data_IF_122389888439
#
_entry.id   IF_122389888439
#
_cell.length_a   1.000
_cell.length_b   1.000
_cell.length_c   1.000
_cell.angle_alpha   90.00
_cell.angle_beta   90.00
_cell.angle_gamma   90.00
#
_symmetry.space_group_name_H-M   'P 1'
#
loop_
_entity.id
_entity.type
_entity.pdbx_description
1 polymer ?
#
# COMPACT_ATOMS: atom_id res chain seq x y z
N UNK A 1 -22.58 -4.01 15.82
CA UNK A 1 -23.02 -2.50 15.32
C UNK A 1 -21.82 -2.44 14.33
N UNK A 2 -22.59 -2.56 12.98
CA UNK A 2 -21.87 -2.86 11.53
C UNK A 2 -21.03 -2.03 11.65
N UNK A 3 -19.26 -2.41 11.03
CA UNK A 3 -18.12 -1.48 10.54
C UNK A 3 -18.64 -1.47 8.74
N UNK A 4 -19.90 -1.12 8.59
CA UNK A 4 -20.19 -1.18 7.11
C UNK A 4 -19.80 0.77 6.71
N UNK A 5 -18.63 -0.17 5.59
CA UNK A 5 -18.38 0.72 4.71
C UNK A 5 -17.54 2.13 5.17
N UNK A 6 -16.16 1.58 5.70
CA UNK A 6 -15.40 2.47 5.39
C UNK A 6 -14.86 2.53 4.04
N UNK A 7 -15.76 3.81 3.40
CA UNK A 7 -15.96 4.04 2.04
C UNK A 7 -14.45 4.05 1.50
N UNK A 8 -13.55 3.09 0.77
CA UNK A 8 -12.67 2.97 0.34
C UNK A 8 -12.42 4.45 -0.38
N UNK A 9 -11.65 5.08 -0.30
CA UNK A 9 -12.13 6.92 -0.53
C UNK A 9 -10.85 6.43 -1.81
N UNK A 10 -11.39 7.23 -3.31
CA UNK A 10 -10.91 6.42 -4.18
C UNK A 10 -9.03 6.94 -4.63
N UNK A 11 -8.70 6.10 -3.75
CA UNK A 11 -6.97 5.80 -3.75
C UNK A 11 -6.72 5.62 -5.19
N UNK A 12 -6.35 6.37 -5.94
CA UNK A 12 -5.56 6.07 -7.23
C UNK A 12 -5.00 4.87 -7.13
N UNK A 13 -5.35 3.72 -7.76
CA UNK A 13 -4.43 2.45 -7.73
C UNK A 13 -3.16 2.47 -7.55
N UNK A 14 -2.21 2.54 -6.71
CA UNK A 14 -0.69 2.97 -6.56
C UNK A 14 0.16 1.88 -7.77
N UNK A 15 0.56 2.69 -9.09
CA UNK A 15 1.37 1.96 -9.80
C UNK A 15 2.58 2.06 -9.47
N UNK A 16 3.10 0.65 -8.81
CA UNK A 16 4.26 -0.26 -7.91
C UNK A 16 4.78 -0.38 -9.53
N UNK A 17 6.65 0.36 -9.43
CA UNK A 17 7.14 -0.24 -9.79
C UNK A 17 8.23 -1.34 -9.01
N UNK A 18 8.81 -2.37 -9.98
CA UNK A 18 9.69 -3.34 -9.37
C UNK A 18 11.02 -3.70 -10.20
N UNK A 19 12.38 -2.97 -9.42
CA UNK A 19 13.42 -3.11 -10.17
C UNK A 19 14.12 -4.48 -9.58
N UNK A 20 15.20 -5.19 -10.73
CA UNK A 20 14.65 -5.48 -12.14
C UNK A 20 13.22 -5.98 -12.49
N UNK A 21 12.62 -6.26 -13.47
CA UNK A 21 11.31 -5.99 -13.75
C UNK A 21 11.10 -7.27 -13.46
N UNK A 22 9.62 -7.76 -13.62
CA UNK A 22 9.42 -9.22 -13.55
C UNK A 22 10.12 -10.06 -14.50
N UNK A 23 9.88 -11.60 -14.23
CA UNK A 23 9.29 -12.14 -12.65
C UNK A 23 10.57 -11.76 -11.51
N UNK A 24 9.93 -11.93 -9.98
CA UNK A 24 10.90 -11.76 -9.06
C UNK A 24 11.53 -13.11 -9.22
N UNK A 25 13.02 -13.39 -8.68
CA UNK A 25 13.70 -14.49 -8.64
C UNK A 25 13.98 -14.96 -6.96
N UNK A 26 13.86 -16.33 -6.65
CA UNK A 26 13.78 -16.45 -5.51
C UNK A 26 15.34 -16.33 -4.95
N UNK A 27 15.67 -15.78 -3.82
CA UNK A 27 16.74 -15.00 -3.15
C UNK A 27 17.22 -14.20 -3.44
N UNK A 28 16.37 -13.07 -4.43
CA UNK A 28 17.28 -11.95 -5.11
C UNK A 28 16.79 -10.67 -4.52
N UNK A 29 17.80 -9.66 -4.40
CA UNK A 29 17.53 -8.37 -3.93
C UNK A 29 16.64 -7.68 -5.01
N UNK A 30 15.44 -6.99 -4.64
CA UNK A 30 15.05 -6.79 -5.94
C UNK A 30 14.14 -4.90 -4.81
N UNK A 31 14.15 -3.83 -5.55
CA UNK A 31 13.79 -2.96 -4.80
C UNK A 31 12.49 -2.36 -5.54
N UNK A 32 11.50 -2.65 -4.44
CA UNK A 32 10.19 -1.60 -4.75
C UNK A 32 9.88 -0.61 -4.21
N UNK A 33 9.07 -0.20 -5.72
CA UNK A 33 9.27 1.36 -5.44
C UNK A 33 7.35 1.48 -5.68
N UNK A 34 7.06 2.74 -4.92
CA UNK A 34 4.98 2.79 -4.49
C UNK A 34 4.79 4.12 -4.34
N UNK A 35 3.82 4.82 -4.79
CA UNK A 35 3.76 6.35 -4.55
C UNK A 35 2.26 6.11 -4.52
N UNK A 36 1.83 6.99 -3.71
CA UNK A 36 -0.11 7.41 -3.17
C UNK A 36 0.24 8.96 -3.17
N UNK A 37 -1.00 9.15 -3.71
CA UNK A 37 -0.64 10.73 -3.71
C UNK A 37 -1.85 11.19 -2.48
N UNK A 38 -1.09 11.80 -1.60
CA UNK A 38 -2.02 12.48 -0.41
C UNK A 38 -2.53 13.48 -1.27
N UNK A 39 -4.14 13.72 -1.06
CA UNK A 39 -4.55 14.66 -1.63
C UNK A 39 -5.34 15.74 -0.43
N UNK A 40 -5.56 16.88 -0.85
CA UNK A 40 -6.12 18.03 0.08
C UNK A 40 -7.50 17.59 0.33
N UNK A 41 -8.29 16.63 -0.47
CA UNK A 41 -9.75 16.13 0.55
C UNK A 41 -9.60 15.21 1.94
N UNK A 42 -8.48 14.74 2.07
CA UNK A 42 -8.24 13.71 2.80
C UNK A 42 -8.08 14.62 3.92
N UNK A 43 -9.09 13.58 5.05
CA UNK A 43 -8.92 14.79 6.68
C UNK A 43 -7.63 14.49 7.27
N UNK A 44 -7.42 15.22 8.02
CA UNK A 44 -6.40 15.30 9.40
C UNK A 44 -6.64 14.46 9.90
N UNK A 45 -6.00 13.16 10.31
CA UNK A 45 -5.89 12.18 11.35
C UNK A 45 -4.95 11.28 11.27
N UNK A 46 -4.67 10.74 12.26
CA UNK A 46 -3.44 9.57 12.87
C UNK A 46 -4.57 8.22 12.51
N UNK A 47 -3.50 7.63 11.41
CA UNK A 47 -3.81 6.18 11.35
C UNK A 47 -2.87 4.74 11.07
N UNK A 48 -3.45 4.07 11.25
CA UNK A 48 -2.40 2.75 10.92
C UNK A 48 -2.33 2.59 9.23
N UNK A 49 -1.76 2.36 8.26
CA UNK A 49 -1.22 2.40 7.14
C UNK A 49 -0.86 0.70 7.30
N UNK A 50 -1.98 -0.03 6.62
CA UNK A 50 -1.48 -1.78 5.87
C UNK A 50 -1.12 -1.45 5.22
N UNK A 51 0.25 -2.75 4.66
CA UNK A 51 0.77 -2.12 3.27
C UNK A 51 1.11 -3.76 3.00
N UNK A 52 0.07 -4.43 1.70
CA UNK A 52 0.31 -5.78 1.75
C UNK A 52 0.96 -5.99 0.09
N UNK A 53 2.06 -6.95 0.11
CA UNK A 53 2.35 -7.50 -1.35
C UNK A 53 2.24 -8.77 -2.02
N UNK A 54 1.71 -9.38 -2.13
CA UNK A 54 0.95 -10.58 -3.11
C UNK A 54 1.32 -10.65 -4.21
N UNK A 55 1.75 -12.51 -4.23
CA UNK A 55 2.22 -13.26 -5.69
C UNK A 55 1.13 -13.52 -5.78
N UNK A 56 0.95 -14.06 -7.53
CA UNK A 56 0.10 -14.15 -8.39
C UNK A 56 -1.16 -15.88 -7.59
N UNK A 57 -0.10 -15.95 -6.35
CA UNK A 57 -1.63 -16.48 -5.80
C UNK A 57 -2.42 -16.28 -4.68
N UNK A 58 -1.67 -15.01 -4.55
CA UNK A 58 -2.36 -14.37 -3.37
C UNK A 58 -1.95 -14.23 -2.15
N UNK A 59 -0.74 -15.32 -1.84
CA UNK A 59 0.45 -15.30 -0.82
C UNK A 59 0.79 -13.94 -0.47
N UNK A 60 1.02 -13.64 0.72
CA UNK A 60 1.84 -12.30 1.28
C UNK A 60 2.92 -12.78 1.03
N UNK A 61 4.12 -11.77 0.22
CA UNK A 61 5.01 -12.14 0.18
C UNK A 61 6.06 -10.89 1.50
N UNK A 62 4.70 -9.83 2.25
CA UNK A 62 5.14 -9.08 2.80
C UNK A 62 3.58 -8.54 3.15
N UNK A 63 3.42 -8.37 4.77
CA UNK A 63 2.64 -7.58 5.32
C UNK A 63 3.27 -6.84 6.37
N UNK A 64 3.17 -5.44 6.80
CA UNK A 64 3.19 -4.99 7.57
C UNK A 64 2.55 -3.59 7.78
N UNK A 65 2.26 -3.05 9.34
CA UNK A 65 1.50 -2.08 9.48
C UNK A 65 2.70 -1.08 9.88
N UNK A 66 2.07 0.84 9.56
CA UNK A 66 2.78 1.75 9.63
C UNK A 66 1.95 2.61 10.45
N UNK A 67 2.09 2.85 11.54
CA UNK A 67 1.99 4.32 11.83
C UNK A 67 1.90 5.73 11.16
N UNK A 68 0.83 5.96 10.51
CA UNK A 68 1.13 7.47 10.13
C UNK A 68 0.19 8.97 10.26
N UNK A 69 0.19 10.12 10.09
CA UNK A 69 -0.30 10.97 10.36
C UNK A 69 -0.54 11.93 9.33
N UNK A 70 -2.07 12.45 8.70
CA UNK A 70 -2.13 13.38 7.99
C UNK A 70 -2.11 14.57 8.36
N UNK A 71 -1.02 15.22 8.10
CA UNK A 71 -0.98 16.99 7.90
C UNK A 71 -0.89 17.67 6.70
N UNK A 72 -1.26 19.13 6.85
CA UNK A 72 -1.23 19.95 6.52
C UNK A 72 0.04 20.36 5.55
#
# INVERSE_FOLDING_TARGET
MELSTISLCPIPCPKAKVTPDLPIKQNSNVVYTNGIPVLKSYPKLSLVVKWELQDDQGKDLFCFAIPAQVVD
#
